data_IF_339072219271
#
_entry.id   IF_339072219271
#
_cell.length_a   1.000
_cell.length_b   1.000
_cell.length_c   1.000
_cell.angle_alpha   90.00
_cell.angle_beta   90.00
_cell.angle_gamma   90.00
#
_symmetry.space_group_name_H-M   'P 1'
#
loop_
_entity.id
_entity.type
_entity.pdbx_description
1 polymer ?
#
# COMPACT_ATOMS: atom_id res chain seq x y z
N UNK A 1 25.21 -9.67 17.33
CA UNK A 1 26.39 -9.63 16.19
C UNK A 1 25.52 -9.72 14.97
N UNK A 2 25.52 -8.53 14.29
CA UNK A 2 24.74 -8.06 13.10
C UNK A 2 25.58 -8.79 12.20
N UNK A 3 25.04 -9.69 11.14
CA UNK A 3 25.50 -10.89 10.37
C UNK A 3 25.94 -10.24 9.44
N UNK A 4 25.97 -8.76 8.90
CA UNK A 4 26.18 -8.44 7.65
C UNK A 4 26.80 -6.79 8.46
N UNK A 5 27.37 -7.10 9.70
CA UNK A 5 28.15 -5.49 10.42
C UNK A 5 27.36 -4.07 9.86
N UNK A 6 28.13 -3.26 9.87
CA UNK A 6 27.83 -1.77 9.02
C UNK A 6 27.63 -1.76 7.82
N UNK A 7 27.88 -3.08 6.47
CA UNK A 7 27.30 -2.95 5.38
C UNK A 7 25.88 -2.70 5.02
N UNK A 8 25.10 -2.06 5.45
CA UNK A 8 24.40 -1.52 4.49
C UNK A 8 24.10 -0.89 3.21
N UNK A 9 23.15 -1.68 2.25
CA UNK A 9 23.10 -0.88 0.68
C UNK A 9 21.73 -0.75 0.52
N UNK A 10 21.26 0.28 0.10
CA UNK A 10 19.98 0.53 -0.75
C UNK A 10 19.79 1.17 -1.94
N UNK A 11 19.38 0.54 -3.21
CA UNK A 11 18.82 1.00 -4.12
C UNK A 11 17.72 1.35 -3.96
N UNK A 12 17.37 2.02 -5.07
CA UNK A 12 15.75 1.94 -5.49
C UNK A 12 15.75 1.76 -7.08
N UNK A 13 14.25 1.15 -7.82
CA UNK A 13 14.05 1.42 -9.40
C UNK A 13 13.55 2.91 -9.57
N UNK A 14 12.97 2.49 -10.46
CA UNK A 14 11.90 3.89 -11.31
C UNK A 14 10.91 4.39 -10.70
N UNK A 15 10.04 3.69 -9.52
CA UNK A 15 8.94 3.79 -9.10
C UNK A 15 8.67 4.66 -8.28
N UNK A 16 9.28 5.21 -7.27
CA UNK A 16 9.67 6.29 -6.26
C UNK A 16 10.98 6.83 -5.61
N UNK A 17 11.46 7.31 -6.32
CA UNK A 17 13.15 7.66 -5.85
C UNK A 17 12.92 8.64 -4.82
N UNK A 18 11.78 9.23 -4.74
CA UNK A 18 12.05 10.49 -3.58
C UNK A 18 11.19 9.67 -2.16
N UNK A 19 10.78 8.26 -2.19
CA UNK A 19 10.19 7.77 -1.55
C UNK A 19 12.04 6.48 -0.93
N UNK A 20 12.49 6.35 -1.01
CA UNK A 20 13.63 5.66 -1.36
C UNK A 20 14.60 6.99 -0.79
N UNK A 21 14.98 8.21 -1.17
CA UNK A 21 15.28 8.85 -0.46
C UNK A 21 15.60 9.46 0.83
N UNK A 22 14.09 9.66 0.77
CA UNK A 22 13.45 9.88 2.63
C UNK A 22 13.75 8.28 3.50
N UNK A 23 13.94 7.52 2.74
CA UNK A 23 14.40 6.10 4.09
C UNK A 23 15.61 6.47 4.04
N UNK A 24 16.36 6.44 3.20
CA UNK A 24 17.69 6.95 3.55
C UNK A 24 18.13 8.05 4.28
N UNK A 25 17.45 8.34 4.39
CA UNK A 25 17.77 10.30 4.95
C UNK A 25 17.40 9.43 6.44
N UNK A 26 16.12 9.11 7.03
CA UNK A 26 15.66 8.33 8.37
C UNK A 26 16.82 7.27 8.64
N UNK A 27 17.71 6.65 7.56
CA UNK A 27 18.52 5.76 8.52
C UNK A 27 19.68 6.39 8.26
N UNK A 28 19.93 8.27 8.24
CA UNK A 28 21.10 8.24 7.68
C UNK A 28 22.44 7.68 7.28
N UNK A 29 22.11 7.12 6.01
CA UNK A 29 22.92 6.47 4.99
C UNK A 29 22.41 7.39 3.40
N UNK A 30 23.32 7.33 2.97
CA UNK A 30 23.53 7.49 1.46
C UNK A 30 22.69 6.62 0.57
N UNK A 31 21.59 6.71 -0.60
CA UNK A 31 21.33 6.32 -1.68
C UNK A 31 22.35 5.40 -2.78
N UNK A 32 22.29 3.83 -2.65
CA UNK A 32 23.40 3.59 -3.74
C UNK A 32 23.05 4.23 -5.01
N UNK A 33 24.33 4.04 -5.50
CA UNK A 33 24.63 4.59 -6.72
C UNK A 33 24.04 3.75 -8.11
N UNK A 34 22.97 3.14 -8.61
CA UNK A 34 22.48 2.74 -9.38
C UNK A 34 22.17 3.48 -10.66
N UNK A 35 22.05 3.00 -11.78
CA UNK A 35 21.08 3.06 -12.95
C UNK A 35 20.29 2.13 -13.41
N UNK A 36 18.53 2.75 -13.52
CA UNK A 36 17.97 1.78 -14.42
C UNK A 36 17.10 2.37 -15.41
N UNK A 37 17.22 2.06 -16.58
CA UNK A 37 17.25 2.38 -17.90
C UNK A 37 16.54 1.52 -18.92
N UNK A 38 15.53 1.90 -19.37
CA UNK A 38 14.72 1.01 -20.41
C UNK A 38 15.65 1.47 -22.20
N UNK A 39 15.79 0.40 -22.87
CA UNK A 39 16.47 -0.10 -24.09
C UNK A 39 15.76 0.59 -24.95
N UNK A 40 15.99 1.18 -26.15
CA UNK A 40 15.08 1.44 -27.68
C UNK A 40 13.92 0.75 -27.38
N UNK A 41 14.33 -0.71 -27.27
CA UNK A 41 13.36 -2.20 -28.04
C UNK A 41 12.19 -1.82 -26.42
N UNK A 42 12.92 -1.23 -25.54
CA UNK A 42 11.76 -1.82 -24.00
C UNK A 42 12.58 -2.53 -22.97
N UNK A 43 13.84 -2.72 -23.23
CA UNK A 43 13.97 -4.08 -22.69
C UNK A 43 14.46 -3.07 -21.39
N UNK A 44 14.94 -3.65 -19.86
CA UNK A 44 15.46 -2.95 -19.11
C UNK A 44 16.56 -3.38 -18.69
N UNK A 45 17.62 -2.30 -18.60
CA UNK A 45 19.10 -2.48 -18.51
C UNK A 45 19.59 -1.64 -16.60
N UNK A 46 20.19 -2.43 -15.92
CA UNK A 46 20.39 -2.34 -14.81
C UNK A 46 21.76 -2.18 -14.45
N UNK A 47 22.47 -0.87 -14.23
CA UNK A 47 23.72 -0.96 -13.41
C UNK A 47 23.89 -0.47 -12.15
N UNK A 48 24.83 -1.26 -11.30
CA UNK A 48 24.87 -1.38 -10.37
C UNK A 48 26.53 -0.67 -10.11
N UNK A 49 26.47 1.15 -9.92
CA UNK A 49 28.08 1.96 -9.99
C UNK A 49 29.14 2.22 -8.71
N UNK A 50 28.29 0.80 -7.64
CA UNK A 50 29.57 0.29 -6.58
C UNK A 50 29.12 -0.86 -5.89
N UNK A 51 30.22 -1.52 -5.18
CA UNK A 51 30.61 -2.77 -4.64
C UNK A 51 29.23 -3.23 -3.40
N UNK A 52 28.52 -4.20 -4.00
CA UNK A 52 27.55 -4.72 -2.93
C UNK A 52 27.75 -6.37 -2.65
N UNK A 53 29.25 -6.37 -2.52
CA UNK A 53 29.65 -7.94 -2.37
C UNK A 53 29.53 -8.06 -0.72
N UNK A 54 28.87 -8.77 -0.12
CA UNK A 54 28.70 -9.10 0.90
C UNK A 54 28.17 -8.57 2.05
N UNK A 55 27.46 -7.26 1.16
CA UNK A 55 26.50 -6.22 1.83
C UNK A 55 24.93 -6.95 2.18
N UNK A 56 24.32 -6.16 3.26
CA UNK A 56 22.81 -6.20 3.15
C UNK A 56 22.39 -5.40 2.28
N UNK A 57 21.62 -6.00 1.45
CA UNK A 57 21.14 -5.35 -0.04
C UNK A 57 19.29 -4.90 0.07
N UNK A 58 18.82 -3.65 0.45
CA UNK A 58 17.68 -3.29 0.14
C UNK A 58 17.03 -2.97 -1.08
N UNK A 59 16.39 -3.20 -2.10
CA UNK A 59 15.83 -3.03 -3.52
C UNK A 59 14.49 -2.38 -3.15
N UNK A 60 14.37 -1.16 -3.22
CA UNK A 60 13.14 0.16 -2.85
C UNK A 60 12.24 -0.19 -4.41
N UNK A 61 11.27 -0.54 -4.31
CA UNK A 61 10.45 -0.68 -5.74
C UNK A 61 9.04 -1.31 -5.48
N UNK A 62 8.08 -0.17 -5.62
CA UNK A 62 6.65 -0.47 -5.80
C UNK A 62 6.46 -0.76 -7.00
N UNK A 63 5.79 -1.90 -7.37
CA UNK A 63 5.45 -2.73 -8.32
C UNK A 63 4.21 -1.73 -8.84
N UNK A 64 3.64 -0.87 -8.97
CA UNK A 64 2.89 -0.07 -9.14
C UNK A 64 2.91 0.48 -10.92
N UNK A 65 2.10 1.21 -11.75
CA UNK A 65 2.02 1.59 -12.96
C UNK A 65 3.14 2.48 -13.34
N UNK A 66 3.80 2.32 -14.60
CA UNK A 66 3.68 0.80 -15.17
C UNK A 66 4.13 -0.26 -14.82
N UNK A 67 2.94 -1.54 -14.47
CA UNK A 67 3.42 -2.44 -13.59
C UNK A 67 4.26 -3.84 -14.06
N UNK A 68 4.10 -3.62 -15.34
CA UNK A 68 4.91 -4.77 -15.68
C UNK A 68 6.85 -4.37 -16.04
N UNK A 69 6.42 -3.00 -16.28
CA UNK A 69 8.15 -2.67 -15.81
C UNK A 69 8.67 -2.26 -15.09
N UNK A 70 8.04 -1.59 -13.53
CA UNK A 70 8.62 -2.06 -12.45
C UNK A 70 8.87 -3.40 -11.92
N UNK A 71 7.90 -4.24 -12.17
CA UNK A 71 8.18 -5.14 -11.66
C UNK A 71 9.34 -5.84 -12.24
N UNK A 72 9.41 -5.95 -13.62
CA UNK A 72 10.90 -6.19 -14.62
C UNK A 72 12.44 -5.74 -13.84
N UNK A 73 12.21 -4.31 -13.56
CA UNK A 73 13.05 -3.34 -12.76
C UNK A 73 13.65 -4.62 -11.45
N UNK A 74 12.92 -4.45 -10.93
CA UNK A 74 12.79 -5.31 -9.45
C UNK A 74 13.74 -6.44 -9.82
N UNK A 75 13.01 -7.55 -10.71
CA UNK A 75 13.54 -8.80 -11.18
C UNK A 75 15.03 -8.41 -11.96
N UNK A 76 15.72 -7.64 -12.52
CA UNK A 76 16.56 -7.53 -12.96
C UNK A 76 17.56 -7.02 -11.90
N UNK A 77 16.80 -5.93 -11.01
CA UNK A 77 18.01 -5.30 -9.85
C UNK A 77 18.33 -6.70 -8.91
N UNK A 78 17.46 -7.53 -8.63
CA UNK A 78 17.82 -8.48 -7.67
C UNK A 78 18.85 -9.87 -8.62
N UNK A 79 18.45 -9.86 -9.64
CA UNK A 79 19.67 -10.71 -10.51
C UNK A 79 21.32 -9.63 -10.44
N UNK A 80 20.91 -8.64 -10.20
CA UNK A 80 22.44 -8.13 -10.83
C UNK A 80 22.97 -7.91 -9.22
N UNK A 81 22.52 -7.46 -7.76
CA UNK A 81 22.68 -8.00 -6.77
C UNK A 81 23.13 -9.37 -6.39
N UNK A 82 22.75 -10.27 -7.07
CA UNK A 82 22.51 -11.68 -6.62
C UNK A 82 24.07 -12.13 -7.39
N UNK A 83 24.41 -11.68 -8.62
CA UNK A 83 25.34 -11.86 -9.29
C UNK A 83 26.58 -11.49 -9.08
N UNK A 84 26.63 -10.03 -8.06
CA UNK A 84 27.54 -9.62 -8.16
C UNK A 84 28.07 -9.66 -6.30
N UNK A 85 27.54 -10.81 -6.00
CA UNK A 85 27.66 -11.67 -4.67
C UNK A 85 27.08 -10.61 -3.32
N UNK A 86 26.06 -9.82 -3.44
CA UNK A 86 24.85 -9.31 -2.18
C UNK A 86 25.10 -10.67 -1.41
N UNK A 87 25.38 -10.60 0.28
CA UNK A 87 25.10 -11.37 1.23
C UNK A 87 23.71 -11.45 1.70
N UNK A 88 22.86 -10.70 1.44
CA UNK A 88 21.45 -10.76 1.65
C UNK A 88 20.58 -9.44 0.76
N UNK A 89 19.61 -9.97 0.31
CA UNK A 89 18.80 -9.26 -1.16
C UNK A 89 17.48 -9.21 -0.50
N UNK A 90 16.99 -7.96 0.07
CA UNK A 90 15.71 -7.61 0.38
C UNK A 90 15.12 -6.90 -0.48
N UNK A 91 13.61 -7.02 -0.80
CA UNK A 91 12.94 -6.79 -2.04
C UNK A 91 12.08 -5.88 -0.84
N UNK A 92 12.49 -4.48 -1.16
CA UNK A 92 11.52 -3.72 -0.67
C UNK A 92 10.06 -3.30 -1.31
N UNK A 93 8.94 -3.35 -1.26
CA UNK A 93 7.63 -3.26 -2.09
C UNK A 93 7.14 -2.47 -1.31
N UNK A 94 6.98 -1.35 -1.31
CA UNK A 94 5.27 -0.65 -0.73
C UNK A 94 4.35 -0.73 -1.07
N UNK A 95 4.28 -1.28 -2.29
CA UNK A 95 2.83 -1.26 -2.92
C UNK A 95 2.99 -2.73 -4.42
N UNK A 96 2.43 -3.86 -3.83
CA UNK A 96 2.88 -5.37 -4.80
C UNK A 96 1.50 -5.05 -5.31
N UNK A 97 1.98 -5.05 -6.87
CA UNK A 97 1.12 -5.15 -7.71
C UNK A 97 0.30 -6.87 -7.87
N UNK A 98 -0.72 -6.96 -8.56
CA UNK A 98 -0.94 -8.40 -9.17
C UNK A 98 -1.99 -8.75 -7.82
N UNK A 99 -1.79 -8.08 -6.55
CA UNK A 99 -2.46 -8.93 -5.05
C UNK A 99 -3.73 -8.84 -5.49
N UNK A 100 -4.44 -8.35 -6.10
CA UNK A 100 -5.86 -8.42 -6.49
C UNK A 100 -5.89 -10.08 -7.06
N UNK A 101 -5.45 -10.35 -7.68
CA UNK A 101 -5.43 -11.57 -8.34
C UNK A 101 -4.42 -13.01 -6.94
N UNK A 102 -5.22 -13.09 -6.11
CA UNK A 102 -4.96 -13.87 -5.01
C UNK A 102 -5.31 -15.48 -4.81
N UNK A 103 -6.65 -15.74 -5.52
CA UNK A 103 -7.24 -16.90 -5.90
C UNK A 103 -8.03 -16.58 -7.27
N UNK A 104 -8.42 -18.05 -8.15
CA UNK A 104 -9.62 -17.66 -8.64
C UNK A 104 -10.71 -17.46 -8.41
N UNK A 105 -11.35 -16.36 -9.43
CA UNK A 105 -12.42 -15.76 -9.18
C UNK A 105 -13.58 -16.64 -10.03
N UNK A 106 -13.14 -17.03 -11.13
CA UNK A 106 -13.47 -18.25 -11.84
C UNK A 106 -13.05 -18.99 -12.43
N UNK A 107 -13.59 -20.27 -12.79
CA UNK A 107 -12.78 -21.31 -13.59
C UNK A 107 -11.79 -20.85 -14.59
N UNK A 108 -10.49 -21.21 -14.64
CA UNK A 108 -9.32 -21.35 -14.66
C UNK A 108 -8.41 -19.71 -14.99
N UNK A 109 -9.34 -18.99 -13.77
CA UNK A 109 -8.66 -17.80 -13.25
C UNK A 109 -6.98 -18.22 -13.44
N UNK A 110 -6.05 -17.28 -13.53
CA UNK A 110 -4.85 -17.08 -12.71
C UNK A 110 -4.60 -17.26 -11.69
N UNK A 111 -3.70 -17.39 -10.99
CA UNK A 111 -3.63 -16.76 -9.68
C UNK A 111 -2.01 -15.86 -9.40
N UNK A 112 -2.11 -14.57 -10.26
CA UNK A 112 -1.09 -14.00 -10.71
C UNK A 112 -0.27 -13.33 -9.37
N UNK A 113 -1.05 -13.14 -8.19
CA UNK A 113 0.34 -13.30 -7.17
C UNK A 113 0.61 -14.05 -6.70
N UNK A 114 0.54 -15.25 -6.94
CA UNK A 114 1.43 -16.20 -6.31
C UNK A 114 2.70 -16.62 -7.54
N UNK A 115 1.92 -16.44 -9.15
CA UNK A 115 3.25 -16.36 -9.87
C UNK A 115 4.17 -14.79 -9.94
N UNK A 116 3.93 -13.91 -9.09
CA UNK A 116 4.99 -12.83 -8.80
C UNK A 116 5.73 -13.15 -7.63
N UNK A 117 4.99 -13.68 -7.04
CA UNK A 117 6.01 -14.13 -5.52
C UNK A 117 6.99 -14.93 -5.98
N UNK A 118 6.26 -16.09 -7.01
CA UNK A 118 7.36 -17.40 -7.38
C UNK A 118 8.57 -16.56 -8.35
N UNK A 119 8.48 -15.12 -9.24
CA UNK A 119 9.38 -14.78 -9.84
C UNK A 119 10.11 -14.18 -9.51
N UNK A 120 9.69 -13.12 -8.13
CA UNK A 120 10.82 -12.74 -7.54
C UNK A 120 11.82 -13.40 -6.34
N UNK A 121 11.02 -14.58 -6.01
CA UNK A 121 12.04 -15.45 -5.18
C UNK A 121 12.74 -16.39 -6.28
N UNK A 122 12.50 -16.51 -7.06
CA UNK A 122 13.80 -17.17 -8.43
C UNK A 122 14.53 -16.37 -9.08
N UNK A 123 14.61 -14.72 -9.09
CA UNK A 123 14.98 -13.71 -9.32
C UNK A 123 16.43 -14.11 -7.85
N UNK A 124 16.16 -14.20 -6.69
CA UNK A 124 16.65 -14.53 -5.83
C UNK A 124 16.74 -13.31 -4.64
N UNK A 125 15.47 -12.73 -4.68
CA UNK A 125 15.16 -12.05 -2.85
C UNK A 125 15.01 -13.36 -2.18
N UNK A 126 15.76 -12.70 -0.99
CA UNK A 126 16.26 -13.70 0.67
C UNK A 126 14.94 -13.39 1.67
N UNK A 127 14.27 -11.72 1.14
CA UNK A 127 13.12 -11.26 2.23
C UNK A 127 12.49 -10.47 1.12
N UNK A 128 11.01 -10.66 1.82
CA UNK A 128 10.23 -9.54 1.50
C UNK A 128 10.02 -8.44 2.45
N UNK A 129 9.89 -7.31 2.01
CA UNK A 129 9.40 -5.89 3.41
C UNK A 129 8.25 -5.31 2.31
N UNK A 130 6.89 -5.10 2.62
CA UNK A 130 5.96 -4.68 1.87
C UNK A 130 4.76 -4.30 2.92
N UNK A 131 3.87 -2.97 2.77
CA UNK A 131 2.88 -2.67 3.17
C UNK A 131 1.28 -3.20 2.89
N UNK A 132 0.74 -3.74 3.69
CA UNK A 132 -1.10 -3.96 3.66
C UNK A 132 -1.23 -4.42 2.23
N UNK A 133 -0.96 -5.86 1.82
CA UNK A 133 -1.23 -6.80 1.26
C UNK A 133 -2.60 -6.95 0.88
N UNK A 134 -3.14 -7.02 -0.15
CA UNK A 134 -4.55 -6.98 -0.48
C UNK A 134 -5.76 -8.26 0.31
N UNK A 135 -4.70 -9.14 0.51
CA UNK A 135 -5.31 -10.10 1.15
C UNK A 135 -3.52 -10.77 1.99
N UNK A 136 -4.02 -10.53 3.42
CA UNK A 136 -2.94 -11.35 4.27
C UNK A 136 -2.36 -12.54 4.08
N UNK A 137 -2.80 -13.33 3.68
CA UNK A 137 -2.70 -14.34 3.18
C UNK A 137 -1.09 -14.69 1.77
N UNK A 138 -1.30 -13.98 1.19
CA UNK A 138 -0.07 -13.60 0.33
C UNK A 138 1.12 -13.98 0.47
N UNK A 139 1.10 -13.39 1.70
CA UNK A 139 2.62 -13.48 2.61
C UNK A 139 2.85 -15.18 2.43
N UNK A 140 1.99 -16.37 2.52
CA UNK A 140 2.24 -17.53 2.11
C UNK A 140 2.54 -17.94 1.56
N UNK A 141 2.26 -17.65 -0.08
CA UNK A 141 2.66 -17.26 -1.46
C UNK A 141 4.26 -17.23 -1.84
N UNK A 142 4.87 -16.65 -0.84
CA UNK A 142 6.28 -16.67 -1.30
C UNK A 142 7.65 -17.95 0.28
N UNK A 143 8.23 -18.26 -0.34
CA UNK A 143 8.82 -19.52 0.40
C UNK A 143 10.35 -18.40 0.85
N UNK A 144 9.88 -17.27 0.83
CA UNK A 144 11.30 -16.69 1.77
C UNK A 144 10.22 -15.83 2.50
N UNK A 145 10.66 -15.14 3.94
CA UNK A 145 10.08 -14.68 4.82
C UNK A 145 9.76 -13.46 4.33
N UNK A 146 8.61 -12.67 5.17
CA UNK A 146 7.74 -11.35 4.53
C UNK A 146 7.28 -10.97 5.55
N UNK A 147 7.94 -9.93 5.86
CA UNK A 147 7.59 -8.49 6.89
C UNK A 147 7.02 -7.63 6.29
N UNK A 148 5.35 -7.83 6.43
CA UNK A 148 4.29 -7.36 6.25
C UNK A 148 3.89 -6.55 7.38
N UNK A 149 4.45 -5.02 7.10
CA UNK A 149 3.75 -3.74 7.54
C UNK A 149 2.47 -3.57 7.70
N UNK A 150 1.35 -2.53 8.84
CA UNK A 150 0.37 -1.87 8.75
C UNK A 150 0.61 -0.73 8.49
N UNK A 151 -0.37 0.02 8.06
CA UNK A 151 -0.90 1.20 7.18
C UNK A 151 -1.44 1.88 8.52
N UNK A 152 -2.17 1.09 9.16
CA UNK A 152 -3.16 1.50 10.14
C UNK A 152 -2.99 2.24 11.16
N UNK A 153 -2.11 2.31 11.62
CA UNK A 153 -1.37 2.75 13.00
C UNK A 153 -1.29 4.19 12.58
N UNK A 154 -0.47 4.94 11.14
CA UNK A 154 -0.73 5.99 10.50
C UNK A 154 -2.07 6.80 10.53
N UNK A 155 -2.73 5.94 9.97
CA UNK A 155 -4.20 6.49 9.76
C UNK A 155 -4.71 6.92 10.98
N UNK A 156 -4.57 5.99 11.89
CA UNK A 156 -5.32 6.05 13.58
C UNK A 156 -5.13 7.24 14.17
N UNK A 157 -3.48 7.35 13.97
CA UNK A 157 -2.82 9.09 14.48
C UNK A 157 -3.26 9.94 13.66
N UNK A 158 -4.02 10.18 12.32
CA UNK A 158 -3.53 11.48 11.64
C UNK A 158 -5.38 11.81 12.09
N UNK A 159 -6.32 10.49 12.45
CA UNK A 159 -7.65 11.18 12.51
C UNK A 159 -7.69 11.17 14.11
N UNK A 160 -7.02 10.93 15.02
CA UNK A 160 -6.86 11.68 16.69
C UNK A 160 -6.59 12.59 16.35
N UNK A 161 -5.33 13.08 15.91
CA UNK A 161 -5.06 14.41 15.51
C UNK A 161 -5.84 15.58 14.82
N UNK A 162 -6.50 15.00 13.60
CA UNK A 162 -8.00 15.94 12.98
C UNK A 162 -8.64 16.07 13.92
N UNK A 163 -9.24 15.51 14.36
CA UNK A 163 -10.48 15.18 15.23
C UNK A 163 -10.24 15.04 16.88
N UNK A 164 -9.69 15.96 18.04
CA UNK A 164 -9.11 15.71 18.92
C UNK A 164 -10.37 15.77 20.10
N UNK A 165 -9.87 14.50 21.48
CA UNK A 165 -11.11 14.42 22.27
C UNK A 165 -11.87 15.58 22.82
N UNK A 166 -11.51 16.50 23.06
CA UNK A 166 -11.97 17.52 23.41
C UNK A 166 -13.14 18.49 22.69
N UNK A 167 -13.32 17.91 20.95
CA UNK A 167 -14.07 18.05 20.21
C UNK A 167 -14.95 17.08 19.78
N UNK A 168 -15.04 15.98 20.19
CA UNK A 168 -14.76 14.50 19.53
C UNK A 168 -15.87 13.46 20.74
N UNK A 169 -17.09 13.70 20.07
CA UNK A 169 -18.32 12.90 20.71
C UNK A 169 -17.74 11.39 19.76
N UNK A 170 -17.34 10.39 20.51
CA UNK A 170 -17.59 8.96 19.71
C UNK A 170 -18.69 8.37 19.00
N UNK A 171 -19.87 9.05 19.65
CA UNK A 171 -20.92 8.40 19.07
C UNK A 171 -21.26 9.20 17.97
N UNK A 172 -20.71 10.67 17.49
CA UNK A 172 -21.06 11.26 16.12
C UNK A 172 -19.99 10.53 15.28
N UNK A 173 -19.48 9.80 15.62
CA UNK A 173 -18.50 9.19 14.40
C UNK A 173 -18.72 7.89 14.26
N UNK A 174 -18.37 6.93 12.75
CA UNK A 174 -18.39 5.75 12.35
C UNK A 174 -17.52 5.30 11.67
N UNK A 175 -16.54 4.31 11.84
CA UNK A 175 -15.87 3.87 10.52
C UNK A 175 -17.15 3.00 9.75
N UNK A 176 -16.50 3.15 8.46
CA UNK A 176 -17.23 2.31 7.04
C UNK A 176 -16.62 1.60 6.51
N UNK A 177 -16.73 0.36 6.73
CA UNK A 177 -16.26 -0.32 5.44
C UNK A 177 -17.00 -0.44 3.76
N UNK A 178 -16.39 0.44 2.62
CA UNK A 178 -17.01 0.35 1.85
C UNK A 178 -16.85 -1.03 1.12
N UNK A 179 -17.26 -1.99 1.51
CA UNK A 179 -17.77 -3.37 0.60
C UNK A 179 -17.29 -4.41 2.17
N UNK A 180 -18.08 -5.61 1.93
CA UNK A 180 -17.78 -7.11 2.36
C UNK A 180 -16.61 -7.36 2.74
N UNK A 181 -15.64 -7.16 1.73
CA UNK A 181 -14.29 -7.66 1.47
C UNK A 181 -13.36 -6.99 2.36
N UNK A 182 -13.56 -5.59 3.52
CA UNK A 182 -12.39 -4.94 3.54
C UNK A 182 -12.99 -4.94 5.40
N UNK A 183 -14.23 -5.42 5.59
CA UNK A 183 -14.97 -5.58 6.88
C UNK A 183 -13.73 -5.92 8.11
N UNK A 184 -12.84 -6.84 7.74
CA UNK A 184 -11.88 -7.27 9.31
C UNK A 184 -11.13 -5.86 9.17
N UNK A 185 -10.51 -5.50 8.16
CA UNK A 185 -9.87 -3.92 8.42
C UNK A 185 -10.55 -3.43 8.57
N UNK A 186 -11.61 -2.41 8.43
CA UNK A 186 -12.33 -2.23 9.23
C UNK A 186 -12.35 -1.88 10.25
N UNK A 187 -13.35 -2.95 11.21
CA UNK A 187 -13.11 -3.28 12.45
C UNK A 187 -12.09 -2.90 13.06
N UNK A 188 -10.88 -3.59 12.70
CA UNK A 188 -9.10 -3.45 13.47
C UNK A 188 -9.03 -1.58 13.77
N UNK A 189 -9.45 -0.95 12.61
CA UNK A 189 -9.40 0.13 12.31
C UNK A 189 -10.64 1.38 13.68
N UNK A 190 -10.93 0.58 13.61
CA UNK A 190 -12.88 1.38 14.45
C UNK A 190 -12.14 0.80 16.11
N UNK A 191 -11.77 -0.48 16.41
CA UNK A 191 -11.36 -0.68 17.32
C UNK A 191 -10.48 0.36 18.09
N UNK A 192 -8.88 0.71 17.27
CA UNK A 192 -7.90 1.48 18.07
C UNK A 192 -8.40 2.67 18.01
N UNK A 193 -9.85 3.26 17.23
CA UNK A 193 -10.10 4.87 17.14
C UNK A 193 -11.60 4.91 18.23
N UNK A 194 -11.86 3.63 18.61
CA UNK A 194 -12.90 3.44 19.43
C UNK A 194 -14.22 3.89 19.09
N UNK A 195 -14.08 3.49 18.01
CA UNK A 195 -15.68 4.11 17.05
C UNK A 195 -16.53 2.91 16.51
N UNK A 196 -17.75 3.01 16.25
CA UNK A 196 -18.63 1.97 15.88
C UNK A 196 -18.59 1.66 14.36
N UNK A 197 -18.89 0.39 14.22
CA UNK A 197 -18.78 0.15 12.61
C UNK A 197 -20.08 -0.13 11.66
N UNK A 198 -19.86 0.42 10.49
CA UNK A 198 -21.08 0.11 9.53
C UNK A 198 -20.08 -0.73 8.24
N UNK A 199 -21.27 -0.79 7.63
CA UNK A 199 -21.17 -1.71 6.44
C UNK A 199 -21.86 -1.12 5.16
N UNK A 200 -21.32 -0.81 3.98
CA UNK A 200 -22.10 -0.65 2.66
C UNK A 200 -21.83 -1.87 1.89
N UNK A 201 -23.25 -2.57 1.98
CA UNK A 201 -23.45 -3.69 1.29
C UNK A 201 -23.80 -3.68 -0.63
N UNK A 202 -23.36 -3.78 -1.36
CA UNK A 202 -23.11 -4.29 -2.30
C UNK A 202 -23.46 -5.10 -2.99
N UNK A 203 -25.38 -5.04 -3.49
CA UNK A 203 -26.20 -6.32 -3.77
C UNK A 203 -26.52 -6.35 -5.51
N UNK A 204 -25.67 -7.32 -5.81
CA UNK A 204 -25.87 -7.11 -7.37
C UNK A 204 -27.18 -7.63 -7.34
N UNK A 205 -28.67 -8.00 -8.10
CA UNK A 205 -29.59 -8.52 -8.12
C UNK A 205 -29.64 -9.16 -9.43
N UNK A 206 -29.21 -8.59 -10.71
CA UNK A 206 -29.33 -9.56 -11.85
C UNK A 206 -28.39 -8.50 -12.93
N UNK A 207 -27.73 -9.02 -13.45
CA UNK A 207 -26.66 -8.60 -14.72
C UNK A 207 -27.83 -7.26 -15.52
N UNK A 208 -27.20 -6.42 -15.38
CA UNK A 208 -27.74 -5.27 -16.60
C UNK A 208 -28.80 -4.34 -15.09
N UNK A 209 -28.96 -4.46 -13.72
CA UNK A 209 -29.76 -4.04 -13.18
C UNK A 209 -29.00 -3.19 -11.95
N UNK A 210 -29.22 -1.65 -11.69
CA UNK A 210 -28.51 -0.57 -10.99
C UNK A 210 -28.20 -1.34 -9.96
N UNK A 211 -27.25 -1.08 -9.37
CA UNK A 211 -26.32 -1.63 -8.34
C UNK A 211 -27.30 -0.82 -6.78
N UNK A 212 -27.51 -1.88 -6.03
CA UNK A 212 -28.36 -1.57 -5.17
C UNK A 212 -27.52 -1.46 -3.61
N UNK A 213 -27.36 -0.23 -3.45
CA UNK A 213 -26.58 0.06 -2.10
C UNK A 213 -27.41 0.07 -0.72
N UNK A 214 -26.59 -0.91 -0.17
CA UNK A 214 -27.08 -1.20 1.80
C UNK A 214 -26.33 -0.89 2.35
N UNK A 215 -26.95 0.11 3.35
CA UNK A 215 -25.92 0.64 4.71
C UNK A 215 -26.26 -0.19 5.79
N UNK A 216 -25.56 -1.44 6.13
CA UNK A 216 -25.68 -1.60 7.57
C UNK A 216 -24.85 -1.06 8.70
N UNK A 217 -25.92 -0.90 9.50
CA UNK A 217 -25.34 -0.05 10.68
C UNK A 217 -25.63 1.39 11.35
N UNK A 218 -25.62 2.30 11.77
CA UNK A 218 -26.74 3.61 12.26
C UNK A 218 -25.15 4.70 11.96
N UNK A 219 -25.31 5.48 10.92
CA UNK A 219 -24.51 6.50 9.70
C UNK A 219 -25.25 7.68 10.01
N UNK A 220 -26.67 7.44 10.69
CA UNK A 220 -27.93 9.00 10.25
C UNK A 220 -27.18 10.15 11.22
N UNK A 221 -26.93 11.33 10.66
CA UNK A 221 -26.53 12.61 11.46
C UNK A 221 -24.37 12.39 11.72
N UNK A 222 -23.75 11.46 11.50
CA UNK A 222 -22.70 11.00 11.82
C UNK A 222 -21.66 11.58 10.51
N UNK A 223 -20.63 11.72 11.27
CA UNK A 223 -19.41 11.78 10.12
C UNK A 223 -18.53 10.20 9.91
N UNK A 224 -18.93 9.86 8.94
CA UNK A 224 -17.92 8.34 8.22
C UNK A 224 -16.74 8.48 8.04
N UNK A 225 -16.11 7.14 8.46
CA UNK A 225 -14.33 7.21 8.08
C UNK A 225 -14.62 6.06 7.52
N UNK A 226 -14.26 5.76 5.66
CA UNK A 226 -13.95 4.50 4.80
C UNK A 226 -12.63 4.17 4.96
N UNK A 227 -12.44 3.00 5.57
CA UNK A 227 -11.04 2.40 5.03
C UNK A 227 -11.46 1.46 4.60
N UNK A 228 -10.31 1.38 3.32
CA UNK A 228 -9.89 0.32 2.41
C UNK A 228 -8.14 0.10 2.67
N UNK A 229 -7.59 -0.90 1.90
CA UNK A 229 -6.36 -1.15 1.13
C UNK A 229 -6.04 -0.41 0.43
N UNK A 230 -6.69 -0.39 -0.92
CA UNK A 230 -6.46 0.61 -2.13
C UNK A 230 -7.77 1.39 -2.89
N UNK A 231 -7.04 2.43 -3.37
CA UNK A 231 -8.06 2.57 -4.33
C UNK A 231 -8.33 2.86 -5.71
N UNK A 232 -8.52 1.56 -6.85
CA UNK A 232 -7.95 2.19 -7.93
C UNK A 232 -8.78 2.81 -9.02
N UNK A 233 -9.91 2.57 -9.18
CA UNK A 233 -10.96 3.41 -10.24
C UNK A 233 -11.89 4.44 -9.65
N UNK A 234 -11.66 4.46 -8.25
CA UNK A 234 -12.32 5.00 -7.26
C UNK A 234 -14.16 4.67 -7.24
N UNK A 235 -14.26 3.71 -7.98
CA UNK A 235 -15.31 3.88 -8.36
C UNK A 235 -16.91 3.41 -7.39
N UNK A 236 -16.06 2.50 -6.65
CA UNK A 236 -16.63 1.34 -5.80
C UNK A 236 -16.62 2.36 -4.03
N UNK A 237 -15.58 3.07 -3.80
CA UNK A 237 -15.13 4.14 -3.09
C UNK A 237 -16.55 5.37 -2.85
N UNK A 238 -16.46 5.93 -3.95
CA UNK A 238 -16.93 6.74 -4.47
C UNK A 238 -18.53 6.47 -4.39
N UNK A 239 -18.93 5.45 -4.74
CA UNK A 239 -20.50 5.40 -4.56
C UNK A 239 -21.09 4.84 -3.27
N UNK A 240 -20.25 4.20 -2.65
CA UNK A 240 -20.13 4.02 -1.27
C UNK A 240 -20.51 5.39 -0.58
N UNK A 241 -19.57 6.20 -0.89
CA UNK A 241 -19.87 7.38 0.00
C UNK A 241 -21.02 8.47 -0.49
N UNK A 242 -21.21 8.05 -1.41
CA UNK A 242 -22.72 8.92 -1.80
C UNK A 242 -23.93 8.54 -1.18
N UNK A 243 -23.83 7.03 -1.37
CA UNK A 243 -25.08 6.12 -0.25
C UNK A 243 -25.21 6.36 1.05
N UNK A 244 -23.81 6.45 1.66
CA UNK A 244 -23.73 7.28 2.96
C UNK A 244 -24.57 8.45 3.03
N UNK A 245 -24.21 9.21 2.18
CA UNK A 245 -25.04 10.84 2.69
C UNK A 245 -26.50 10.80 1.98
N UNK A 246 -26.51 9.91 1.12
CA UNK A 246 -28.38 9.97 0.70
C UNK A 246 -28.97 9.29 0.95
N UNK A 247 -28.37 8.10 0.94
CA UNK A 247 -29.80 6.69 1.73
C UNK A 247 -29.25 6.61 3.22
N UNK A 248 -28.15 6.82 3.80
CA UNK A 248 -27.81 6.72 5.01
C UNK A 248 -27.92 7.87 5.53
N UNK A 249 -27.85 9.51 5.27
CA UNK A 249 -28.39 10.38 6.05
C UNK A 249 -26.63 10.86 6.60
N UNK A 250 -25.71 10.43 6.28
CA UNK A 250 -24.52 11.01 6.73
C UNK A 250 -24.08 12.11 6.80
N UNK A 251 -23.70 12.91 8.06
CA UNK A 251 -23.04 14.04 7.97
C UNK A 251 -22.15 14.65 7.17
N UNK A 252 -21.30 13.79 7.58
CA UNK A 252 -19.66 13.62 6.42
C UNK A 252 -19.34 12.54 6.06
N UNK A 253 -18.85 12.76 5.11
CA UNK A 253 -17.68 11.55 4.94
C UNK A 253 -16.60 11.91 4.57
N UNK A 254 -15.22 11.05 5.09
CA UNK A 254 -14.03 11.00 5.26
C UNK A 254 -13.30 9.39 4.81
N UNK A 255 -12.42 9.19 4.05
CA UNK A 255 -11.98 7.92 3.94
C UNK A 255 -10.44 8.06 3.75
N UNK A 256 -9.93 7.05 3.77
CA UNK A 256 -8.22 6.61 3.66
C UNK A 256 -8.25 5.16 3.09
N UNK A 257 -7.19 4.74 2.87
CA UNK A 257 -6.90 3.57 2.26
C UNK A 257 -4.92 3.33 1.75
N UNK A 258 -4.44 2.61 1.84
CA UNK A 258 -3.06 2.37 1.76
C UNK A 258 -2.35 2.71 0.75
N UNK A 259 -2.60 2.60 -0.35
CA UNK A 259 -2.44 2.27 -1.63
C UNK A 259 -3.20 3.30 -2.67
N UNK A 260 -3.12 4.35 -3.28
CA UNK A 260 -3.68 5.17 -3.83
C UNK A 260 -3.02 4.95 -5.72
N UNK A 261 -4.03 4.17 -6.33
CA UNK A 261 -3.70 3.25 -7.54
C UNK A 261 -3.64 4.45 -8.78
N UNK A 262 -4.82 4.89 -8.49
CA UNK A 262 -5.78 6.01 -8.94
C UNK A 262 -5.65 5.79 -10.56
N UNK A 263 -5.86 4.69 -11.17
CA UNK A 263 -6.52 4.93 -12.20
C UNK A 263 -7.48 5.42 -13.08
N UNK A 264 -7.77 5.99 -14.17
CA UNK A 264 -8.50 6.13 -15.13
C UNK A 264 -9.50 7.20 -14.52
N UNK A 265 -10.92 7.45 -14.70
CA UNK A 265 -11.41 8.65 -14.49
C UNK A 265 -10.92 8.43 -12.45
N UNK A 266 -10.46 8.22 -11.81
CA UNK A 266 -10.34 8.09 -10.12
C UNK A 266 -10.56 9.71 -9.84
N UNK A 267 -9.68 10.26 -10.20
CA UNK A 267 -9.78 12.19 -9.83
C UNK A 267 -11.22 12.59 -9.81
N UNK A 268 -11.18 12.49 -11.18
CA UNK A 268 -12.72 13.00 -11.87
C UNK A 268 -13.58 12.49 -10.54
N UNK A 269 -13.74 11.25 -10.40
CA UNK A 269 -15.01 10.34 -9.45
C UNK A 269 -14.88 11.17 -8.12
N UNK A 270 -13.31 11.05 -7.60
CA UNK A 270 -13.45 11.53 -5.86
C UNK A 270 -14.03 12.85 -5.74
N UNK A 271 -13.18 14.01 -6.63
CA UNK A 271 -13.92 15.17 -7.37
C UNK A 271 -15.30 15.41 -7.19
N UNK A 272 -15.83 14.78 -7.54
CA UNK A 272 -17.80 14.91 -7.69
C UNK A 272 -18.19 13.59 -6.95
N UNK A 273 -17.21 13.16 -5.74
CA UNK A 273 -18.10 12.54 -4.89
C UNK A 273 -18.27 13.36 -3.49
N UNK A 274 -19.25 12.63 -2.55
CA UNK A 274 -19.23 12.71 -1.35
C UNK A 274 -18.17 13.37 -0.15
N UNK A 275 -17.02 12.54 -0.66
CA UNK A 275 -16.29 12.59 -0.27
C UNK A 275 -15.59 13.57 0.23
N UNK A 276 -15.27 14.63 1.59
CA UNK A 276 -14.72 15.97 1.58
C UNK A 276 -13.13 15.20 1.64
N UNK A 277 -12.50 14.23 2.55
CA UNK A 277 -11.08 13.96 2.36
C UNK A 277 -10.79 12.83 2.19
N UNK A 278 -9.88 11.85 1.24
CA UNK A 278 -8.89 10.73 1.06
C UNK A 278 -7.81 11.00 1.27
N UNK A 279 -7.17 9.92 2.15
CA UNK A 279 -5.82 9.76 2.76
C UNK A 279 -5.10 9.02 2.57
N UNK A 280 -4.11 8.77 1.47
CA UNK A 280 -3.11 7.75 0.96
C UNK A 280 -1.83 7.61 1.71
N UNK A 281 -1.10 6.69 1.98
CA UNK A 281 -0.09 7.04 2.18
C UNK A 281 0.95 7.03 0.40
N UNK A 282 2.34 7.21 0.55
CA UNK A 282 2.87 7.48 -0.22
C UNK A 282 3.56 6.15 -0.92
N UNK A 283 3.11 4.73 -0.69
CA UNK A 283 3.58 3.63 -1.64
C UNK A 283 3.12 3.61 -2.33
N UNK A 284 2.61 4.63 -3.27
CA UNK A 284 2.80 5.21 -4.80
C UNK A 284 2.95 6.44 -5.15
N UNK A 285 3.80 6.98 -5.88
CA UNK A 285 3.73 8.26 -5.91
C UNK A 285 2.68 9.06 -6.22
N UNK A 286 2.18 10.22 -6.04
CA UNK A 286 0.92 11.18 -6.54
C UNK A 286 1.85 11.87 -7.67
N UNK A 287 1.07 12.54 -8.50
CA UNK A 287 1.67 13.42 -9.67
C UNK A 287 1.52 15.04 -9.13
N UNK A 288 3.19 15.08 -9.01
CA UNK A 288 3.40 16.69 -8.97
C UNK A 288 2.31 17.66 -8.63
N UNK A 289 0.87 17.68 -9.67
CA UNK A 289 0.20 18.32 -9.81
C UNK A 289 -1.06 17.46 -9.93
N UNK A 290 -1.36 16.61 -8.21
CA UNK A 290 -2.55 16.49 -7.99
C UNK A 290 -3.73 17.40 -8.95
N UNK A 291 -4.59 16.42 -9.61
CA UNK A 291 -5.81 17.49 -10.64
C UNK A 291 -6.95 17.79 -8.74
N UNK A 292 -7.01 17.12 -7.60
CA UNK A 292 -8.20 16.94 -6.95
C UNK A 292 -7.55 17.06 -5.47
N UNK A 293 -7.95 18.70 -4.95
CA UNK A 293 -7.71 19.25 -3.63
C UNK A 293 -8.24 18.41 -2.65
N UNK A 294 -8.99 16.98 -2.53
CA UNK A 294 -9.67 16.43 -1.76
C UNK A 294 -8.67 15.30 -0.63
N UNK A 295 -7.68 15.05 -1.69
CA UNK A 295 -6.49 13.43 -1.84
C UNK A 295 -5.71 14.30 -0.80
N UNK A 296 -5.22 13.91 0.10
CA UNK A 296 -3.87 13.90 1.20
C UNK A 296 -2.92 12.66 0.98
N UNK A 297 -1.78 13.04 1.99
CA UNK A 297 -0.72 12.08 1.36
C UNK A 297 -0.11 12.01 3.07
N UNK A 298 0.13 10.95 3.19
CA UNK A 298 0.72 10.44 4.81
C UNK A 298 2.20 10.15 4.16
N UNK A 299 3.08 10.69 5.28
CA UNK A 299 4.69 9.78 4.51
C UNK A 299 4.98 8.31 5.64
N UNK A 300 4.74 6.95 5.03
CA UNK A 300 5.38 6.15 5.82
C UNK A 300 6.74 5.39 5.55
N UNK A 301 7.72 6.60 4.29
CA UNK A 301 8.75 6.08 4.80
C UNK A 301 9.94 5.94 6.00
N UNK A 302 9.04 6.72 7.16
CA UNK A 302 9.90 6.57 8.36
C UNK A 302 9.50 5.17 8.88
N UNK A 303 8.42 4.27 8.84
CA UNK A 303 7.96 3.29 8.94
C UNK A 303 8.97 2.11 8.26
N UNK A 304 9.29 2.42 7.22
CA UNK A 304 9.88 1.09 6.20
C UNK A 304 11.61 1.60 7.23
N UNK A 305 11.85 2.93 7.24
CA UNK A 305 13.32 3.18 7.26
C UNK A 305 13.85 1.91 8.80
N UNK A 306 12.91 2.58 10.13
CA UNK A 306 12.59 1.50 11.19
C UNK A 306 12.85 0.17 10.91
N UNK A 307 11.75 -0.42 10.16
CA UNK A 307 11.65 -2.07 9.51
C UNK A 307 12.71 -2.19 8.69
N UNK A 308 13.49 -1.48 7.89
CA UNK A 308 14.67 -1.65 7.09
C UNK A 308 16.07 -1.99 8.61
N UNK A 309 16.23 -0.76 9.14
CA UNK A 309 17.29 -1.61 10.55
C UNK A 309 16.57 -2.33 11.40
N UNK A 310 15.47 -2.53 11.92
CA UNK A 310 15.47 -4.07 12.10
C UNK A 310 15.28 -5.20 11.60
N UNK A 311 15.46 -5.42 10.64
CA UNK A 311 15.82 -6.21 9.50
C UNK A 311 17.06 -6.68 9.56
N UNK A 312 17.72 -4.91 8.94
CA UNK A 312 19.37 -5.56 9.24
C UNK A 312 20.11 -5.28 10.69
N UNK A 313 19.22 -5.14 11.82
CA UNK A 313 19.95 -5.38 13.05
C UNK A 313 19.51 -6.80 13.28
N UNK A 314 18.76 -7.93 12.90
CA UNK A 314 18.36 -8.66 13.16
C UNK A 314 17.30 -8.59 14.37
N UNK A 315 16.50 -7.91 14.77
CA UNK A 315 15.55 -7.16 16.12
C UNK A 315 14.36 -7.70 15.21
N UNK A 316 13.40 -7.82 16.19
CA UNK A 316 11.68 -7.50 15.70
C UNK A 316 11.57 -6.59 15.29
N UNK A 317 10.54 -6.64 14.27
CA UNK A 317 9.38 -5.44 13.82
C UNK A 317 7.98 -5.47 14.65
N UNK A 318 8.11 -5.86 15.90
CA UNK A 318 6.62 -5.82 16.34
C UNK A 318 6.26 -4.73 17.06
N UNK A 319 7.26 -3.94 17.47
CA UNK A 319 7.00 -2.80 17.42
C UNK A 319 6.84 -1.61 16.84
N UNK A 320 6.45 -2.01 15.62
CA UNK A 320 5.77 -1.12 14.45
C UNK A 320 4.62 -1.10 14.01
N UNK A 321 4.04 -2.21 15.17
CA UNK A 321 2.03 -2.42 14.87
C UNK A 321 1.43 -2.03 15.73
#
# INVERSE_FOLDING_TARGET
MIAYGDNIKVFCGNSNPQFAKTICKELGITLGNSEVKTFADGEVSVSLNETVRGADVFLIQSTCKPVNDHLMELLVMIDACRRASAGRITAVIPYFGYARQDRKAKSRDPISAKLVANMITAAGADRILTMDLHAAQIQGFFDIPVDHLLGNPTFVKYYLDKFPEDKFNHDDFVVVSPDVGSVARARAFAAKVHMGLAIVDKRRQKANVCEVMNVIGDVRGKTCIMYDDMVDTAGSLCNAANALVEIGGAKAVYACATHGVLSGPAFDRITNSAIQELVFHNTIPMPENCPCDKIKMLDVAPIFARAIAHVHGGTSIADLF
#
